data_IF_504434577366
#
_entry.id   IF_504434577366
#
_cell.length_a   1.000
_cell.length_b   1.000
_cell.length_c   1.000
_cell.angle_alpha   90.00
_cell.angle_beta   90.00
_cell.angle_gamma   90.00
#
_symmetry.space_group_name_H-M   'P 1'
#
loop_
_entity.id
_entity.type
_entity.pdbx_description
1 polymer ?
#
# COMPACT_ATOMS: atom_id res chain seq x y z
N UNK A 1 1.64 18.74 -5.70
CA UNK A 1 0.76 17.75 -6.25
C UNK A 1 0.20 18.28 -7.82
N UNK A 2 -0.18 19.21 -8.03
CA UNK A 2 -1.36 19.91 -8.67
C UNK A 2 -0.84 19.39 -10.37
N UNK A 3 0.64 19.08 -10.47
CA UNK A 3 0.65 18.86 -12.16
C UNK A 3 0.55 17.14 -12.36
N UNK A 4 0.92 16.42 -11.17
CA UNK A 4 0.55 14.86 -11.26
C UNK A 4 -1.15 14.59 -10.96
N UNK A 5 -1.43 15.17 -10.27
CA UNK A 5 -3.24 14.98 -9.56
C UNK A 5 -4.19 15.49 -11.45
N UNK A 6 -3.56 16.48 -11.65
CA UNK A 6 -3.91 16.90 -12.53
C UNK A 6 -4.00 15.89 -14.27
N UNK A 7 -3.29 15.07 -13.98
CA UNK A 7 -3.73 14.09 -15.12
C UNK A 7 -3.10 12.39 -14.28
N UNK A 8 -3.63 11.99 -13.37
CA UNK A 8 -3.58 10.88 -13.15
C UNK A 8 -5.02 10.94 -12.04
N UNK A 9 -5.50 9.67 -12.68
CA UNK A 9 -7.01 9.56 -11.85
C UNK A 9 -6.71 7.97 -10.34
N UNK A 10 -5.58 7.43 -10.92
CA UNK A 10 -5.22 5.87 -10.08
C UNK A 10 -3.83 6.22 -9.43
N UNK A 11 -3.40 5.54 -8.09
CA UNK A 11 -2.89 5.26 -7.59
C UNK A 11 -2.47 3.92 -7.70
N UNK A 12 -1.52 3.31 -8.38
CA UNK A 12 -0.96 1.89 -7.86
C UNK A 12 0.28 1.62 -7.51
N UNK A 13 -0.19 0.21 -6.63
CA UNK A 13 1.79 0.11 -5.76
C UNK A 13 1.83 -1.84 -6.32
N UNK A 14 2.98 -1.40 -6.36
CA UNK A 14 3.48 -2.89 -7.20
C UNK A 14 4.99 -3.52 -5.83
N UNK A 15 5.44 -4.74 -6.11
CA UNK A 15 6.44 -5.37 -5.47
C UNK A 15 7.43 -5.63 -6.60
N UNK A 16 8.68 -5.27 -6.53
CA UNK A 16 9.98 -5.91 -7.17
C UNK A 16 9.65 -5.79 -8.70
N UNK A 17 8.62 -4.73 -8.73
CA UNK A 17 8.07 -4.93 -11.09
C UNK A 17 9.62 -4.77 -11.93
N UNK A 18 10.49 -4.06 -11.66
CA UNK A 18 12.00 -4.63 -12.78
C UNK A 18 12.56 -5.80 -13.05
N UNK A 19 12.05 -6.81 -11.69
CA UNK A 19 12.60 -8.07 -11.45
C UNK A 19 11.39 -9.18 -12.12
N UNK A 20 10.77 -8.70 -11.12
CA UNK A 20 9.41 -9.72 -11.03
C UNK A 20 8.04 -9.38 -12.25
N UNK A 21 8.39 -8.43 -13.01
CA UNK A 21 7.12 -7.92 -13.44
C UNK A 21 5.88 -7.95 -13.04
N UNK A 22 4.64 -7.49 -13.74
CA UNK A 22 3.54 -7.01 -12.87
C UNK A 22 3.21 -8.20 -12.25
N UNK A 23 2.82 -8.27 -10.95
CA UNK A 23 1.96 -9.46 -10.20
C UNK A 23 1.43 -8.73 -9.51
N UNK A 24 0.01 -9.32 -9.26
CA UNK A 24 -1.46 -9.14 -8.26
C UNK A 24 -1.21 -9.77 -6.94
N UNK A 25 0.03 -10.12 -6.56
CA UNK A 25 0.35 -10.90 -5.34
C UNK A 25 1.12 -9.29 -4.51
N UNK A 26 0.81 -8.88 -3.13
CA UNK A 26 1.74 -7.82 -2.75
C UNK A 26 1.27 -6.49 -3.42
N UNK A 27 0.23 -6.03 -4.04
CA UNK A 27 -0.19 -5.02 -5.39
C UNK A 27 -1.34 -4.32 -4.34
N UNK A 28 -1.43 -2.76 -4.76
CA UNK A 28 -2.91 -2.25 -3.89
C UNK A 28 -2.74 -1.36 -5.46
N UNK A 29 -4.43 -0.88 -5.57
CA UNK A 29 -4.53 0.17 -6.79
C UNK A 29 -5.76 1.26 -5.81
N UNK A 30 -6.02 1.87 -5.92
CA UNK A 30 -7.06 3.30 -5.43
C UNK A 30 -6.93 4.55 -6.34
N UNK A 31 -8.24 5.43 -6.19
CA UNK A 31 -8.42 6.39 -6.60
C UNK A 31 -7.54 7.57 -6.20
N UNK A 32 -6.68 8.04 -6.63
CA UNK A 32 -5.95 8.93 -6.40
C UNK A 32 -5.64 10.25 -5.45
N UNK A 33 -7.34 10.46 -5.93
CA UNK A 33 -8.22 11.52 -4.26
C UNK A 33 -8.03 11.26 -3.38
N UNK A 34 -8.06 9.96 -3.06
CA UNK A 34 -7.80 9.68 -1.77
C UNK A 34 -6.75 9.02 -1.36
N UNK A 35 -5.75 9.14 -1.90
CA UNK A 35 -4.56 8.96 -1.98
C UNK A 35 -3.65 9.72 -2.05
N UNK A 36 -3.75 10.75 -1.23
CA UNK A 36 -2.36 12.04 -1.32
C UNK A 36 -1.09 11.63 -0.67
N UNK A 37 -0.05 11.17 -1.39
CA UNK A 37 1.15 10.68 -1.07
C UNK A 37 2.27 11.42 -0.81
N UNK A 38 2.03 12.85 -0.85
CA UNK A 38 2.50 13.90 -0.57
C UNK A 38 2.12 14.11 0.63
N UNK A 39 0.71 14.32 1.22
CA UNK A 39 0.08 15.20 1.89
C UNK A 39 1.11 14.99 3.16
N UNK A 40 0.18 15.28 4.59
CA UNK A 40 0.40 14.75 5.79
C UNK A 40 -0.90 14.82 6.96
N UNK A 41 -1.60 13.45 6.90
CA UNK A 41 -2.67 13.22 7.40
C UNK A 41 -2.81 12.23 8.18
N UNK A 42 -1.51 11.88 8.79
CA UNK A 42 -1.18 10.84 9.86
C UNK A 42 -1.89 9.38 9.46
N UNK A 43 -3.07 9.26 9.83
CA UNK A 43 -3.43 7.72 9.13
C UNK A 43 -4.78 7.69 9.52
N UNK A 44 -5.78 6.92 8.33
CA UNK A 44 -6.93 6.80 8.21
C UNK A 44 -7.17 5.70 7.64
N UNK A 45 -8.79 5.07 7.55
CA UNK A 45 -9.35 3.92 6.38
C UNK A 45 -9.77 4.51 5.03
N UNK A 46 -8.49 4.13 4.53
CA UNK A 46 -8.88 4.39 2.78
C UNK A 46 -9.11 3.49 1.83
N UNK A 47 -9.66 3.99 0.96
CA UNK A 47 -10.74 3.08 0.09
C UNK A 47 -9.64 2.51 -0.94
N UNK A 48 -9.28 0.99 -1.13
CA UNK A 48 -8.87 0.49 -2.54
C UNK A 48 -10.23 -0.26 -3.36
N UNK A 49 -9.82 0.27 -4.94
CA UNK A 49 -10.51 -0.49 -5.41
C UNK A 49 -10.01 -2.40 -5.44
N UNK A 50 -8.76 -2.15 -5.54
CA UNK A 50 -8.05 -3.65 -4.97
C UNK A 50 -6.78 -3.49 -4.08
N UNK A 51 -6.98 -4.32 -3.69
CA UNK A 51 -5.56 -4.29 -3.09
C UNK A 51 -5.55 -5.83 -1.77
N UNK A 52 -3.89 -6.51 -2.24
CA UNK A 52 -4.08 -7.87 -1.56
C UNK A 52 -2.50 -7.69 -1.03
N UNK A 53 -2.00 -8.09 0.06
CA UNK A 53 -1.20 -8.50 1.19
C UNK A 53 -0.94 -9.60 1.44
N UNK A 54 0.07 -10.20 0.76
CA UNK A 54 0.53 -11.85 1.37
C UNK A 54 -0.37 -12.53 0.78
N UNK A 55 -1.35 -12.45 -0.41
CA UNK A 55 -2.12 -13.25 -0.81
C UNK A 55 -3.78 -13.03 -0.27
N UNK A 56 -3.86 -12.23 1.05
CA UNK A 56 -4.75 -11.80 1.18
C UNK A 56 -5.16 -10.71 0.78
N UNK A 57 -6.57 -10.94 -0.39
CA UNK A 57 -6.76 -9.74 -1.23
C UNK A 57 -8.47 -9.51 -1.02
N UNK A 58 -8.58 -7.77 -1.13
CA UNK A 58 -10.35 -7.44 -1.17
C UNK A 58 -9.91 -6.49 -2.36
N UNK A 59 -11.84 -6.33 -2.60
CA UNK A 59 -11.91 -5.43 -3.96
C UNK A 59 -13.07 -4.44 -2.97
N UNK A 60 -12.51 -2.95 -3.51
CA UNK A 60 -13.85 -1.93 -2.52
C UNK A 60 -13.81 -1.91 -1.47
N UNK A 61 -12.82 -1.74 -0.38
CA UNK A 61 -12.31 -2.25 0.89
C UNK A 61 -11.34 -0.66 1.62
N UNK A 62 -11.71 -0.74 2.93
CA UNK A 62 -11.23 0.12 2.92
C UNK A 62 -9.75 -0.45 4.09
N UNK A 63 -8.69 0.29 4.13
CA UNK A 63 -7.36 -0.49 4.91
C UNK A 63 -6.71 0.97 5.19
N UNK A 64 -6.06 0.52 6.54
CA UNK A 64 -5.62 1.44 7.52
C UNK A 64 -4.38 1.94 6.83
N UNK A 65 -3.86 3.41 6.33
CA UNK A 65 -3.52 4.34 6.22
C UNK A 65 -2.41 5.06 6.27
N UNK A 66 -1.28 5.25 6.44
CA UNK A 66 -0.66 5.89 6.94
C UNK A 66 0.06 6.62 5.75
N UNK A 67 0.00 8.06 5.95
CA UNK A 67 1.33 9.47 5.04
C UNK A 67 1.45 10.16 6.85
N UNK A 68 2.66 10.59 6.68
CA UNK A 68 3.06 11.48 7.10
C UNK A 68 4.82 11.86 6.63
N UNK A 69 4.79 13.42 7.37
CA UNK A 69 5.81 14.22 6.75
C UNK A 69 7.12 13.47 7.26
N UNK A 70 7.92 13.59 5.92
CA UNK A 70 9.11 12.56 6.02
C UNK A 70 9.28 11.21 5.88
N UNK A 71 7.73 10.70 5.78
CA UNK A 71 8.02 9.08 5.56
C UNK A 71 7.28 8.92 4.12
N UNK A 72 7.41 7.66 3.63
CA UNK A 72 6.88 6.63 3.00
C UNK A 72 4.69 6.55 3.41
N UNK A 73 4.61 6.96 2.46
CA UNK A 73 2.64 6.04 2.24
C UNK A 73 2.97 4.64 2.61
N UNK A 74 1.74 4.45 3.29
CA UNK A 74 2.24 2.78 3.42
C UNK A 74 0.76 2.51 3.94
N UNK A 75 0.75 1.29 4.16
CA UNK A 75 -0.99 0.38 4.82
C UNK A 75 0.04 -0.25 6.20
N UNK A 76 -0.56 0.13 6.62
CA UNK A 76 -0.44 -0.99 8.18
C UNK A 76 -1.73 -2.14 8.23
N UNK A 77 -1.28 -3.37 7.38
CA UNK A 77 -2.20 -4.42 7.67
C UNK A 77 -2.53 -4.59 9.00
N UNK A 78 -1.66 -4.70 9.77
CA UNK A 78 -1.55 -5.60 10.86
C UNK A 78 -2.68 -5.03 12.10
N UNK A 79 -2.81 -3.20 11.37
CA UNK A 79 -3.82 -2.71 12.32
C UNK A 79 -4.79 -2.66 11.86
N UNK A 80 -5.12 -2.86 10.77
CA UNK A 80 -6.59 -2.36 10.07
C UNK A 80 -7.65 -2.75 10.37
N UNK A 81 -7.84 -3.97 11.27
CA UNK A 81 -9.15 -4.39 12.28
C UNK A 81 -8.94 -3.74 13.33
N UNK A 82 -8.17 -3.27 13.68
CA UNK A 82 -8.10 -2.58 15.25
C UNK A 82 -8.36 -1.27 15.01
N UNK A 83 -8.39 -0.50 13.91
CA UNK A 83 -8.78 0.80 13.16
C UNK A 83 -10.50 0.74 12.53
N UNK A 84 -11.12 -0.33 12.97
CA UNK A 84 -12.66 -0.75 12.12
C UNK A 84 -12.19 -0.55 10.26
N UNK A 85 -11.41 -0.80 10.01
CA UNK A 85 -11.40 -0.69 8.46
C UNK A 85 -12.19 -2.13 7.97
N UNK A 86 -11.93 -2.43 6.77
CA UNK A 86 -12.64 -3.51 6.45
C UNK A 86 -11.71 -4.23 6.34
N UNK A 87 -10.39 -4.31 5.78
CA UNK A 87 -9.66 -5.26 5.04
C UNK A 87 -8.75 -5.92 6.80
N UNK A 88 -8.73 -7.07 6.67
CA UNK A 88 -8.42 -7.80 7.79
C UNK A 88 -6.59 -8.60 6.63
N UNK A 89 -5.88 -8.16 7.55
CA UNK A 89 -4.45 -8.19 7.14
C UNK A 89 -3.47 -8.50 8.30
N UNK A 90 -4.66 -9.31 9.69
CA UNK A 90 -3.32 -9.92 10.41
C UNK A 90 -3.19 -10.92 10.44
N UNK A 91 -3.31 -12.35 9.61
CA UNK A 91 -3.44 -13.49 9.41
C UNK A 91 -2.33 -13.33 8.75
N UNK A 92 -1.15 -13.80 9.60
CA UNK A 92 0.74 -13.98 9.63
C UNK A 92 1.15 -12.82 9.25
N UNK A 93 0.70 -11.73 9.86
CA UNK A 93 1.70 -10.05 10.00
C UNK A 93 2.69 -10.31 10.91
N UNK A 94 3.60 -9.78 10.99
CA UNK A 94 4.68 -9.51 12.17
C UNK A 94 3.61 -8.22 12.82
N UNK A 95 4.60 -8.01 13.78
CA UNK A 95 3.91 -6.86 14.81
C UNK A 95 4.12 -5.64 13.93
N UNK A 96 3.00 -4.71 14.30
CA UNK A 96 3.10 -3.87 13.12
C UNK A 96 3.48 -3.57 11.73
N UNK A 97 3.85 -4.70 11.28
CA UNK A 97 3.61 -4.82 9.61
C UNK A 97 2.92 -3.41 8.99
N UNK A 98 4.05 -2.88 8.43
CA UNK A 98 3.66 -1.71 7.58
C UNK A 98 3.59 -2.50 6.10
N UNK A 99 3.25 -2.02 4.91
CA UNK A 99 3.36 -2.92 3.60
C UNK A 99 3.00 -1.24 2.64
N UNK A 100 3.81 -1.86 1.23
CA UNK A 100 3.96 -0.81 0.35
C UNK A 100 4.64 0.31 0.80
N UNK A 101 5.37 0.30 1.77
CA UNK A 101 6.87 1.37 2.14
C UNK A 101 6.64 1.54 4.08
N UNK A 102 7.84 2.31 4.17
CA UNK A 102 7.99 1.95 5.67
C UNK A 102 8.42 0.84 6.43
N UNK A 103 9.60 0.08 6.16
CA UNK A 103 9.97 -0.65 6.79
C UNK A 103 10.70 -0.27 7.60
N UNK A 104 10.65 -1.13 8.68
CA UNK A 104 11.51 -0.91 10.18
C UNK A 104 11.85 -2.39 11.00
N UNK A 105 13.00 -2.17 11.44
CA UNK A 105 13.26 -3.60 12.31
C UNK A 105 12.13 -3.98 13.54
N UNK A 106 11.70 -5.15 13.33
CA UNK A 106 10.47 -5.64 13.98
C UNK A 106 9.25 -5.67 13.40
N UNK A 107 8.86 -5.16 12.13
CA UNK A 107 7.87 -4.94 11.30
C UNK A 107 8.29 -5.18 9.60
N UNK A 108 9.33 -6.04 9.63
CA UNK A 108 9.69 -6.73 8.26
C UNK A 108 8.82 -7.62 8.51
N UNK A 109 7.86 -8.24 6.75
CA UNK A 109 7.44 -9.82 6.67
C UNK A 109 8.53 -10.05 6.16
N UNK A 110 8.98 -10.97 5.79
CA UNK A 110 9.77 -11.60 4.49
C UNK A 110 8.92 -12.27 3.25
N UNK A 111 7.10 -12.87 3.96
CA UNK A 111 6.64 -13.18 2.79
C UNK A 111 5.80 -12.12 2.20
N UNK A 112 5.92 -10.70 2.64
CA UNK A 112 5.96 -9.84 1.49
C UNK A 112 6.76 -9.07 0.52
N UNK A 113 6.54 -9.57 -0.46
CA UNK A 113 7.39 -9.13 -1.87
C UNK A 113 7.94 -7.63 -1.96
N UNK A 114 7.86 -6.81 -0.91
CA UNK A 114 8.03 -5.40 -0.64
C UNK A 114 9.35 -5.62 0.26
N UNK A 115 8.97 -6.31 0.50
CA UNK A 115 10.39 -6.83 2.00
C UNK A 115 11.07 -8.01 2.18
N UNK A 116 11.01 -8.63 1.30
CA UNK A 116 11.05 -10.18 1.54
C UNK A 116 12.74 -10.31 1.18
N UNK A 117 13.27 -8.86 1.09
CA UNK A 117 14.68 -9.08 0.95
C UNK A 117 15.12 -7.92 0.98
N UNK A 118 16.37 -7.71 1.24
CA UNK A 118 17.24 -6.36 1.57
C UNK A 118 17.13 -5.57 -0.13
N UNK A 119 17.32 -6.39 -1.24
CA UNK A 119 16.88 -5.60 -2.11
C UNK A 119 15.72 -5.49 -3.01
N UNK A 120 14.76 -5.62 -2.02
CA UNK A 120 13.28 -5.64 -2.08
C UNK A 120 12.95 -4.12 -2.23
N UNK A 121 11.72 -3.83 -3.28
CA UNK A 121 11.51 -2.37 -4.29
C UNK A 121 9.99 -2.84 -4.24
N UNK A 122 9.62 -1.29 -3.34
CA UNK A 122 8.60 -0.92 -4.04
C UNK A 122 8.04 0.30 -5.09
N UNK A 123 7.13 0.21 -5.97
CA UNK A 123 7.04 1.41 -7.06
C UNK A 123 5.83 1.60 -6.85
N UNK A 124 5.55 2.86 -6.97
CA UNK A 124 4.47 3.82 -6.82
C UNK A 124 4.11 4.41 -7.86
N UNK A 125 2.85 4.27 -8.96
CA UNK A 125 2.75 4.08 -10.15
C UNK A 125 1.02 5.31 -10.22
N UNK A 126 1.44 6.40 -10.84
CA UNK A 126 0.27 7.29 -11.21
C UNK A 126 0.11 7.74 -12.60
N UNK A 127 -1.54 7.40 -12.97
CA UNK A 127 -1.62 7.68 -14.30
C UNK A 127 -3.60 7.46 -14.03
N UNK A 128 -3.98 6.77 -15.01
CA UNK A 128 -5.46 6.93 -15.56
C UNK A 128 -5.67 5.47 -15.84
N UNK A 129 -6.89 4.64 -15.42
CA UNK A 129 -7.32 3.56 -15.77
C UNK A 129 -8.13 3.55 -16.76
N UNK A 130 -7.07 2.63 -17.97
CA UNK A 130 -8.40 2.66 -19.41
C UNK A 130 -8.82 1.21 -18.76
N UNK A 131 -10.02 1.53 -19.29
CA UNK A 131 -11.05 0.41 -19.59
C UNK A 131 -10.88 -1.27 -20.50
#
# INVERSE_FOLDING_TARGET
MQSLSNHSSHLRVTCNLPADGLQYTDYARAVLAGHDIFGDWGGDCKLFEYINIRGINYSDCTAYTRMALNGAWFVNSFKSKEHECDFDGSLEAVDNENNFGRYHSGAINTNHRCSSSDPSTTQYWFGVKHE
#
